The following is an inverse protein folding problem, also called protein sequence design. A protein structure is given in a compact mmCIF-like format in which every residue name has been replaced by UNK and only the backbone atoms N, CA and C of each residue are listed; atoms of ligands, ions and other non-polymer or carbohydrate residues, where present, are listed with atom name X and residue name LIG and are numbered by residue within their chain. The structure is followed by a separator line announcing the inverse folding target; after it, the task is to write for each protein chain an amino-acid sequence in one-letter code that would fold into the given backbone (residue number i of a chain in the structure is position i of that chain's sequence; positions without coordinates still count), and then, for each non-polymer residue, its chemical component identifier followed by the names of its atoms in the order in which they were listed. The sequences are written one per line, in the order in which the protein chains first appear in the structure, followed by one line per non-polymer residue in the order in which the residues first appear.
data_IF_898911941475
#
_entry.id   IF_898911941475
#
_cell.length_a   1.000
_cell.length_b   1.000
_cell.length_c   1.000
_cell.angle_alpha   90.00
_cell.angle_beta   90.00
_cell.angle_gamma   90.00
#
_symmetry.space_group_name_H-M   'P 1'
#
loop_
_entity.id
_entity.type
_entity.pdbx_description
1 polymer ?
#
# COMPACT_ATOMS: atom_id res chain seq x y z
N UNK A 1 2.03 -8.64 -59.64
CA UNK A 1 1.75 -9.78 -58.08
C UNK A 1 1.84 -8.55 -56.64
N UNK A 2 0.69 -8.85 -55.93
CA UNK A 2 0.87 -8.11 -54.35
C UNK A 2 1.12 -9.02 -52.97
N UNK A 3 2.34 -8.93 -52.67
CA UNK A 3 2.75 -9.21 -51.26
C UNK A 3 1.74 -8.97 -50.63
N UNK A 4 1.24 -10.39 -50.05
CA UNK A 4 -0.04 -10.03 -48.85
C UNK A 4 1.27 -10.40 -47.87
N UNK A 5 1.44 -9.09 -46.49
CA UNK A 5 1.74 -9.12 -45.23
C UNK A 5 0.99 -10.01 -44.64
N UNK A 6 1.11 -11.07 -44.08
CA UNK A 6 0.34 -11.16 -42.85
C UNK A 6 0.78 -11.11 -41.06
N UNK A 7 0.21 -9.89 -40.91
CA UNK A 7 0.20 -9.45 -39.40
C UNK A 7 0.13 -10.69 -38.72
N UNK A 8 0.64 -11.38 -37.57
CA UNK A 8 0.57 -12.01 -36.80
C UNK A 8 0.23 -11.16 -35.22
N UNK A 9 -0.72 -11.07 -35.16
CA UNK A 9 -1.61 -10.64 -34.30
C UNK A 9 -1.01 -11.77 -32.71
N UNK A 10 0.12 -10.93 -32.49
CA UNK A 10 1.02 -12.01 -31.28
C UNK A 10 -0.18 -11.05 -30.06
N UNK A 11 -1.06 -12.26 -29.99
CA UNK A 11 -1.58 -11.78 -28.53
C UNK A 11 -0.73 -12.26 -27.39
N UNK A 12 -0.31 -11.24 -26.56
CA UNK A 12 0.24 -10.89 -25.47
C UNK A 12 -0.58 -11.52 -23.98
N UNK A 13 -0.07 -13.27 -23.78
CA UNK A 13 -1.14 -13.60 -22.47
C UNK A 13 -0.26 -12.61 -21.27
N UNK A 14 -0.67 -11.32 -21.34
CA UNK A 14 -0.35 -10.87 -20.17
C UNK A 14 -0.70 -11.57 -19.11
N UNK A 15 -0.04 -12.35 -18.46
CA UNK A 15 -0.21 -13.11 -17.24
C UNK A 15 -0.85 -12.82 -15.98
N UNK A 16 -2.25 -12.88 -16.07
CA UNK A 16 -3.32 -12.69 -14.65
C UNK A 16 -2.97 -13.03 -13.57
N UNK A 17 -1.93 -13.58 -12.97
CA UNK A 17 -1.59 -14.40 -12.12
C UNK A 17 -0.89 -13.16 -11.18
N UNK A 18 -0.54 -12.14 -11.38
CA UNK A 18 0.47 -11.09 -10.69
C UNK A 18 -0.33 -10.01 -10.55
N UNK A 19 -1.39 -9.44 -11.67
CA UNK A 19 -1.62 -8.03 -11.87
C UNK A 19 -2.60 -7.74 -10.88
N UNK A 20 -3.28 -8.33 -9.55
CA UNK A 20 -4.50 -7.86 -8.69
C UNK A 20 -3.49 -7.65 -6.80
N UNK A 21 -2.09 -8.24 -6.87
CA UNK A 21 -1.13 -8.23 -5.48
C UNK A 21 -1.07 -6.60 -5.59
N UNK A 22 -1.26 -6.15 -4.32
CA UNK A 22 -1.31 -4.49 -3.75
C UNK A 22 -0.34 -3.98 -4.22
N UNK A 23 0.40 -2.92 -4.77
CA UNK A 23 1.39 -2.29 -5.36
C UNK A 23 1.26 -0.94 -4.37
N UNK A 24 2.41 -1.09 -3.89
CA UNK A 24 2.76 0.74 -3.52
C UNK A 24 3.65 1.29 -4.56
N UNK A 25 3.26 2.41 -5.17
CA UNK A 25 4.19 3.14 -6.39
C UNK A 25 5.22 4.41 -5.61
N UNK A 26 6.27 4.21 -5.30
CA UNK A 26 6.90 5.33 -4.31
C UNK A 26 8.33 5.99 -5.57
N UNK A 27 7.89 7.20 -5.65
CA UNK A 27 9.01 7.71 -6.54
C UNK A 27 9.31 7.10 -7.97
N UNK A 28 8.19 6.24 -8.53
CA UNK A 28 7.86 5.54 -9.88
C UNK A 28 8.32 4.20 -9.76
N UNK A 29 8.69 4.03 -8.69
CA UNK A 29 9.56 2.48 -8.34
C UNK A 29 7.96 1.56 -7.62
N UNK A 30 7.43 0.86 -8.53
CA UNK A 30 6.75 -0.09 -8.27
C UNK A 30 6.96 -1.15 -6.91
N UNK A 31 6.13 -1.26 -6.06
CA UNK A 31 6.99 -2.13 -4.79
C UNK A 31 5.62 -3.08 -4.33
N UNK A 32 6.00 -4.23 -4.34
CA UNK A 32 4.87 -5.44 -4.39
C UNK A 32 5.52 -6.33 -3.34
N UNK A 33 4.26 -7.45 -3.14
CA UNK A 33 4.77 -8.57 -1.75
C UNK A 33 5.60 -9.49 -2.10
N UNK A 34 6.06 -9.42 -3.67
CA UNK A 34 7.33 -10.63 -4.03
C UNK A 34 8.80 -9.98 -4.42
N UNK A 35 8.96 -8.43 -3.44
CA UNK A 35 9.96 -8.24 -3.53
C UNK A 35 10.60 -8.55 -2.04
N UNK A 36 12.51 -9.04 -2.04
CA UNK A 36 12.40 -9.06 -1.08
C UNK A 36 13.75 -7.88 -0.52
N UNK A 37 14.58 -8.16 0.17
CA UNK A 37 15.59 -6.94 0.83
C UNK A 37 16.55 -6.68 -0.78
N UNK A 38 17.04 -7.56 -1.32
CA UNK A 38 17.89 -7.17 -2.38
C UNK A 38 17.12 -6.33 -3.47
N UNK A 39 15.78 -6.80 -3.83
CA UNK A 39 15.15 -5.73 -4.85
C UNK A 39 15.13 -4.24 -4.14
N UNK A 40 14.09 -4.42 -2.69
CA UNK A 40 14.16 -3.30 -1.94
C UNK A 40 15.34 -2.27 -1.79
N UNK A 41 16.20 -2.67 -1.83
CA UNK A 41 17.60 -1.99 -2.26
C UNK A 41 18.02 -1.25 -3.25
N UNK A 42 17.53 -2.39 -4.41
CA UNK A 42 17.93 -1.71 -5.93
C UNK A 42 16.93 -0.32 -6.08
N UNK A 43 15.51 -0.55 -5.45
CA UNK A 43 14.63 0.36 -5.35
C UNK A 43 14.56 1.94 -4.83
N UNK A 44 14.96 1.21 -3.74
CA UNK A 44 15.08 3.13 -2.50
C UNK A 44 16.28 3.27 -1.72
N UNK A 45 17.25 2.35 -2.32
CA UNK A 45 18.77 2.39 -1.47
C UNK A 45 18.91 1.62 -0.53
N UNK A 46 20.41 1.83 0.03
CA UNK A 46 20.49 1.46 1.56
C UNK A 46 19.46 1.72 2.57
N UNK A 47 18.56 0.72 3.02
CA UNK A 47 18.25 0.80 4.56
C UNK A 47 19.25 1.74 5.32
N UNK A 48 18.63 2.73 6.20
CA UNK A 48 19.07 3.57 7.49
C UNK A 48 19.31 2.48 8.61
N UNK A 49 18.27 1.62 8.46
CA UNK A 49 18.60 0.81 9.74
C UNK A 49 17.89 -0.73 9.65
N UNK A 50 18.17 -1.30 10.28
CA UNK A 50 17.64 -3.33 9.96
C UNK A 50 18.41 -4.41 10.05
N UNK A 51 18.06 -4.97 9.46
CA UNK A 51 19.34 -6.80 9.50
C UNK A 51 18.66 -7.62 8.35
N UNK A 52 18.40 -8.84 8.33
CA UNK A 52 18.53 -9.53 6.84
C UNK A 52 17.06 -9.24 7.04
N UNK A 53 15.75 -9.60 7.94
CA UNK A 53 14.63 -9.93 8.57
C UNK A 53 13.98 -8.37 8.18
N UNK A 54 14.77 -7.59 8.84
CA UNK A 54 13.59 -6.03 9.17
C UNK A 54 14.75 -5.16 8.42
N UNK A 55 14.09 -3.95 7.31
CA UNK A 55 14.73 -2.66 6.88
C UNK A 55 13.85 -1.73 7.54
N UNK A 56 14.36 -0.20 7.63
CA UNK A 56 13.80 0.95 7.32
C UNK A 56 14.43 2.03 7.19
N UNK A 57 13.86 2.83 6.44
CA UNK A 57 14.46 3.89 6.12
C UNK A 57 13.38 5.05 5.97
N UNK A 58 14.84 5.89 7.08
CA UNK A 58 14.31 7.00 7.80
C UNK A 58 14.73 8.21 7.62
N UNK A 59 15.46 8.32 7.19
CA UNK A 59 16.75 9.64 6.79
C UNK A 59 16.13 10.74 6.04
N UNK A 60 15.08 10.19 4.99
CA UNK A 60 14.01 11.65 4.11
C UNK A 60 13.28 12.41 4.87
N UNK A 61 13.35 13.35 4.60
CA UNK A 61 12.77 14.52 5.45
C UNK A 61 11.12 14.36 5.68
N UNK A 62 10.73 13.43 4.84
CA UNK A 62 9.36 13.55 4.36
C UNK A 62 8.73 12.21 4.85
N UNK A 63 9.06 11.42 4.46
CA UNK A 63 8.34 10.12 4.64
C UNK A 63 9.52 9.35 5.79
N UNK A 64 8.74 7.75 6.17
CA UNK A 64 9.52 6.70 7.46
C UNK A 64 9.32 5.80 5.97
N UNK A 65 9.91 4.20 5.69
CA UNK A 65 9.47 3.29 5.14
C UNK A 65 9.88 2.08 6.11
N UNK A 66 8.98 1.32 6.03
CA UNK A 66 9.63 0.33 6.65
C UNK A 66 9.42 -1.51 6.56
N UNK A 67 9.86 -2.28 6.36
CA UNK A 67 9.77 -3.88 5.46
C UNK A 67 10.14 -4.66 6.39
N UNK A 68 9.52 -5.46 6.79
CA UNK A 68 9.69 -7.37 7.07
C UNK A 68 9.33 -8.15 6.02
N UNK A 69 10.71 -9.08 6.03
CA UNK A 69 10.52 -10.27 5.14
C UNK A 69 10.18 -11.69 5.55
N UNK A 70 9.54 -12.31 4.95
CA UNK A 70 9.34 -13.17 4.76
C UNK A 70 10.10 -14.39 4.18
N UNK A 71 9.85 -16.09 3.98
CA UNK A 71 10.33 -16.80 3.15
C UNK A 71 10.38 -16.52 1.46
N UNK A 72 9.03 -15.97 0.98
CA UNK A 72 8.47 -15.79 0.02
C UNK A 72 8.43 -14.13 -0.80
N UNK A 73 9.24 -12.99 0.22
CA UNK A 73 9.21 -11.88 -0.42
C UNK A 73 9.04 -10.49 0.98
N UNK A 74 8.02 -9.98 0.91
CA UNK A 74 7.45 -9.09 1.86
C UNK A 74 6.42 -9.41 2.79
N UNK A 75 6.52 -9.73 4.21
CA UNK A 75 5.68 -9.96 4.89
C UNK A 75 4.87 -8.78 5.27
N UNK A 76 5.65 -7.85 4.97
CA UNK A 76 5.06 -6.82 5.80
C UNK A 76 5.87 -5.58 5.02
N UNK A 77 5.11 -4.50 4.46
CA UNK A 77 5.91 -3.48 4.15
C UNK A 77 4.74 -1.99 4.41
N UNK A 78 5.42 -1.10 4.25
CA UNK A 78 4.79 0.41 5.04
C UNK A 78 5.47 1.57 4.75
N UNK A 79 4.56 2.62 4.52
CA UNK A 79 4.95 4.12 4.05
C UNK A 79 4.53 4.98 4.92
N UNK A 80 5.00 5.93 5.03
CA UNK A 80 4.26 7.08 5.95
C UNK A 80 4.61 8.22 6.05
N UNK A 81 4.16 9.61 6.19
CA UNK A 81 4.30 10.71 5.39
C UNK A 81 4.75 11.32 6.94
N UNK A 82 5.69 12.13 6.89
CA UNK A 82 6.29 12.67 8.12
C UNK A 82 5.99 14.15 8.33
N UNK A 83 5.88 14.82 7.25
CA UNK A 83 5.66 16.31 6.82
C UNK A 83 4.61 16.55 6.16
N UNK A 84 4.12 18.18 5.88
CA UNK A 84 3.07 18.58 5.02
C UNK A 84 3.46 18.44 3.85
N UNK A 85 4.65 18.63 2.97
CA UNK A 85 4.83 18.19 2.07
C UNK A 85 4.37 16.74 1.10
N UNK A 86 3.55 16.82 0.28
CA UNK A 86 3.34 15.45 -0.42
C UNK A 86 4.57 14.66 -0.96
N UNK A 87 4.46 13.77 -0.61
CA UNK A 87 4.67 12.50 -1.25
C UNK A 87 4.41 11.72 -2.26
N UNK A 88 5.20 11.46 -3.52
CA UNK A 88 4.38 10.76 -4.48
C UNK A 88 4.50 9.26 -4.11
N UNK A 89 3.56 9.09 -3.42
CA UNK A 89 2.92 8.09 -3.03
C UNK A 89 1.48 7.34 -3.68
N UNK A 90 1.65 6.47 -4.15
CA UNK A 90 0.25 5.66 -4.59
C UNK A 90 0.13 3.82 -4.31
N UNK A 91 -1.31 4.12 -3.33
CA UNK A 91 -1.40 2.31 -3.30
C UNK A 91 -2.54 1.87 -4.50
N UNK A 92 -2.08 1.13 -5.55
CA UNK A 92 -2.70 0.40 -6.22
C UNK A 92 -3.28 -1.01 -5.71
N UNK A 93 -4.67 -1.43 -5.41
CA UNK A 93 -5.15 -2.53 -4.82
C UNK A 93 -6.89 -2.44 -5.50
N UNK A 94 -7.07 -3.55 -5.94
CA UNK A 94 -8.36 -4.34 -6.67
C UNK A 94 -9.21 -3.34 -7.89
N UNK A 95 -7.08 -2.89 -8.48
CA UNK A 95 -7.68 -2.17 -9.83
C UNK A 95 -7.76 -0.21 -9.51
N UNK A 96 -8.07 0.19 -8.19
CA UNK A 96 -8.41 1.36 -7.60
C UNK A 96 -7.02 1.94 -7.07
N UNK A 97 -6.94 3.30 -7.41
CA UNK A 97 -5.58 3.83 -6.99
C UNK A 97 -6.40 5.08 -5.97
N UNK A 98 -5.23 4.90 -4.61
CA UNK A 98 -5.21 5.94 -3.53
C UNK A 98 -4.18 6.33 -3.34
N UNK A 99 -4.11 7.68 -3.64
CA UNK A 99 -2.72 8.74 -3.26
C UNK A 99 -2.43 9.14 -1.61
N UNK A 100 -1.37 9.17 -1.08
CA UNK A 100 -0.97 9.64 0.46
C UNK A 100 -0.81 10.97 -0.15
N UNK A 101 -1.46 11.63 1.28
CA UNK A 101 -1.33 13.02 1.46
C UNK A 101 -2.67 13.98 0.51
N UNK A 102 -3.29 12.91 -0.27
CA UNK A 102 -4.30 13.53 -0.65
C UNK A 102 -5.86 12.80 -0.53
N UNK A 103 -6.10 10.75 -1.06
CA UNK A 103 -6.66 10.89 -0.97
C UNK A 103 -7.39 10.56 0.83
N UNK A 104 -8.41 10.85 1.50
CA UNK A 104 -9.13 10.48 2.79
C UNK A 104 -9.76 9.30 3.04
N UNK A 105 -10.11 8.48 4.23
CA UNK A 105 -10.35 7.54 3.84
C UNK A 105 -12.07 7.22 3.81
N UNK A 106 -12.65 8.52 3.45
CA UNK A 106 -14.44 8.35 3.14
C UNK A 106 -13.27 8.74 1.31
N UNK A 107 -13.27 8.82 0.86
CA UNK A 107 -12.84 8.71 -0.29
C UNK A 107 -12.27 7.00 -1.31
N UNK A 108 -11.16 6.40 0.45
CA UNK A 108 -10.75 5.14 -0.03
C UNK A 108 -12.13 4.03 0.13
N UNK A 109 -13.02 4.56 0.78
CA UNK A 109 -14.41 3.83 1.06
C UNK A 109 -15.14 3.68 -0.36
N UNK A 110 -15.00 4.75 -0.89
CA UNK A 110 -15.84 5.02 -1.73
C UNK A 110 -15.43 4.59 -3.02
N UNK A 111 -14.13 4.71 -3.42
CA UNK A 111 -13.32 3.96 -4.31
C UNK A 111 -13.29 2.54 -4.29
N UNK A 112 -13.00 1.44 -2.93
CA UNK A 112 -12.99 0.42 -2.56
C UNK A 112 -14.13 -0.20 -2.36
N UNK A 113 -15.29 -0.10 -1.82
CA UNK A 113 -16.07 0.09 -1.36
C UNK A 113 -16.72 -0.89 -0.34
N UNK A 114 -15.23 -1.82 0.12
CA UNK A 114 -15.41 -2.47 0.82
C UNK A 114 -13.87 -2.38 1.86
N UNK A 115 -14.47 -3.14 3.37
CA UNK A 115 -13.09 -2.84 3.97
C UNK A 115 -13.77 -2.47 5.32
N UNK A 116 -13.06 -2.76 6.58
CA UNK A 116 -13.59 -2.70 7.84
C UNK A 116 -12.37 -1.77 8.45
N UNK A 117 -13.21 -0.74 9.46
CA UNK A 117 -12.05 -0.19 10.05
C UNK A 117 -11.63 -0.88 11.63
N UNK A 118 -10.21 -0.33 11.88
CA UNK A 118 -9.88 -0.87 13.17
C UNK A 118 -9.65 -0.19 14.27
N UNK A 119 -10.45 -0.24 15.04
CA UNK A 119 -10.31 0.46 16.37
C UNK A 119 -9.70 0.65 17.09
N UNK A 120 -8.98 -0.42 17.04
CA UNK A 120 -7.95 -1.04 18.03
C UNK A 120 -6.80 0.20 18.10
N UNK A 121 -6.45 -0.09 16.74
CA UNK A 121 -5.23 1.42 15.92
C UNK A 121 -5.69 2.18 16.23
N UNK A 122 -6.88 3.21 16.42
CA UNK A 122 -7.68 3.99 17.24
C UNK A 122 -7.14 4.37 18.42
N UNK A 123 -7.88 3.34 19.69
CA UNK A 123 -7.25 2.98 20.87
C UNK A 123 -5.40 3.49 21.17
N UNK A 124 -4.82 2.73 20.65
CA UNK A 124 -3.40 2.48 21.03
C UNK A 124 -2.49 3.81 20.18
N UNK A 125 -2.68 3.58 18.84
CA UNK A 125 -1.88 4.71 18.08
C UNK A 125 -2.59 6.14 17.91
N UNK A 126 -3.59 6.46 17.96
CA UNK A 126 -4.26 7.54 17.55
C UNK A 126 -4.64 8.04 16.32
N UNK A 127 -4.62 6.31 15.59
CA UNK A 127 -5.08 6.39 14.21
C UNK A 127 -6.37 6.14 13.95
N UNK A 128 -6.91 7.03 12.67
CA UNK A 128 -8.09 6.30 12.23
C UNK A 128 -7.91 5.42 11.17
N UNK A 129 -7.89 3.83 10.84
CA UNK A 129 -7.33 2.87 10.02
C UNK A 129 -8.61 2.45 9.45
N UNK A 130 -8.32 1.79 8.10
CA UNK A 130 -8.64 1.37 7.18
C UNK A 130 -8.28 0.05 6.76
N UNK A 131 -8.86 -0.95 6.65
CA UNK A 131 -8.40 -2.17 6.21
C UNK A 131 -9.00 -3.37 5.44
N UNK A 132 -8.47 -3.66 4.24
CA UNK A 132 -8.89 -4.06 2.68
C UNK A 132 -8.51 -5.56 2.52
N UNK A 133 -8.62 -6.60 2.63
CA UNK A 133 -8.71 -7.87 1.84
C UNK A 133 -7.78 -7.53 0.92
N UNK A 134 -6.75 -8.19 0.34
CA UNK A 134 -6.68 -7.95 -1.09
C UNK A 134 -5.51 -9.77 -1.13
N UNK A 135 -5.92 -10.14 -2.13
CA UNK A 135 -5.57 -11.27 -2.31
C UNK A 135 -4.36 -12.38 -1.13
N UNK A 136 -4.94 -12.23 -0.08
CA UNK A 136 -4.00 -13.01 0.92
C UNK A 136 -4.24 -12.07 2.26
N UNK A 137 -3.94 -10.77 1.57
CA UNK A 137 -3.20 -9.85 2.62
C UNK A 137 -4.02 -8.88 2.95
N UNK A 138 -3.27 -8.20 4.28
CA UNK A 138 -4.52 -6.99 4.38
C UNK A 138 -3.52 -5.68 4.09
N UNK A 139 -4.59 -4.84 3.53
CA UNK A 139 -4.18 -3.38 3.03
C UNK A 139 -4.61 -2.74 4.00
N UNK A 140 -3.87 -1.47 4.44
CA UNK A 140 -4.24 -0.89 5.58
C UNK A 140 -4.19 0.74 5.25
N UNK A 141 -4.58 1.97 5.49
CA UNK A 141 -4.74 3.08 5.31
C UNK A 141 -4.86 3.64 6.15
N UNK A 142 -3.75 4.65 7.24
CA UNK A 142 -4.02 5.07 8.39
C UNK A 142 -4.17 6.95 7.75
N UNK A 143 -4.88 7.61 8.81
CA UNK A 143 -5.10 9.04 9.03
C UNK A 143 -5.28 9.36 10.40
N UNK A 144 -5.05 10.24 10.54
CA UNK A 144 -4.82 11.15 12.27
C UNK A 144 -6.54 10.81 12.88
N UNK A 145 -6.18 10.48 13.78
CA UNK A 145 -7.40 10.50 15.08
C UNK A 145 -7.71 11.60 15.57
N UNK A 146 -9.02 12.38 15.02
CA UNK A 146 -9.14 13.33 15.69
C UNK A 146 -9.99 13.97 16.60
N UNK A 147 -10.46 12.76 17.42
CA UNK A 147 -11.55 12.71 18.62
C UNK A 147 -12.60 12.40 17.67
N UNK A 148 -12.76 12.00 16.77
CA UNK A 148 -14.23 11.56 16.22
C UNK A 148 -14.20 10.72 15.18
N UNK A 149 -15.23 9.51 14.15
CA UNK A 149 -14.98 8.95 13.07
C UNK A 149 -15.11 9.68 12.03
N UNK A 150 -16.07 10.90 12.17
CA UNK A 150 -16.17 11.28 10.69
C UNK A 150 -15.08 12.67 10.28
N UNK A 151 -14.72 13.28 11.23
CA UNK A 151 -13.23 14.01 11.39
C UNK A 151 -12.44 13.99 10.95
N UNK A 152 -12.02 12.26 11.06
CA UNK A 152 -10.41 11.44 11.31
C UNK A 152 -10.82 11.07 9.84
N UNK A 153 -11.74 10.68 9.19
CA UNK A 153 -12.54 9.77 8.19
C UNK A 153 -12.10 10.89 7.01
N UNK A 154 -11.91 12.01 7.16
CA UNK A 154 -11.94 13.48 5.63
C UNK A 154 -10.26 13.59 6.09
N UNK A 155 -9.86 13.66 7.21
CA UNK A 155 -8.36 14.01 6.92
C UNK A 155 -7.54 12.66 6.07
N UNK A 156 -6.53 13.58 5.05
CA UNK A 156 -5.83 13.07 4.45
C UNK A 156 -5.11 11.45 4.63
N UNK A 157 -5.00 10.66 4.15
CA UNK A 157 -4.17 9.47 4.59
C UNK A 157 -2.82 9.82 4.57
N UNK A 158 -2.12 9.18 5.64
CA UNK A 158 -0.59 9.56 5.84
C UNK A 158 0.01 8.48 6.13
N UNK A 159 -0.44 7.15 6.09
CA UNK A 159 0.48 5.88 6.02
C UNK A 159 -0.49 5.30 5.35
N UNK A 160 0.62 4.12 4.55
CA UNK A 160 -0.21 2.86 3.77
C UNK A 160 0.97 1.72 3.93
N UNK A 161 0.18 0.71 3.99
CA UNK A 161 0.81 -0.86 4.32
C UNK A 161 0.30 -1.49 3.88
N UNK A 162 0.89 -2.61 3.86
CA UNK A 162 0.54 -3.96 3.34
C UNK A 162 1.34 -5.01 4.62
N UNK A 163 0.28 -6.33 4.75
CA UNK A 163 0.91 -7.17 5.92
C UNK A 163 0.28 -9.06 5.45
N UNK A 164 0.80 -9.89 5.48
CA UNK A 164 0.15 -10.89 5.93
C UNK A 164 -0.43 -11.42 6.77
N UNK A 165 -1.36 -10.43 7.74
CA UNK A 165 -2.17 -10.30 8.65
C UNK A 165 -3.44 -10.70 8.25
N UNK A 166 -4.24 -11.43 9.15
CA UNK A 166 -5.66 -11.26 8.75
C UNK A 166 -6.56 -10.10 8.98
N UNK A 167 -7.09 -8.72 8.04
CA UNK A 167 -7.02 -7.61 8.13
C UNK A 167 -8.21 -7.63 9.71
N UNK A 168 -8.33 -6.66 10.52
CA UNK A 168 -9.26 -6.25 11.64
C UNK A 168 -10.26 -6.18 11.43
N UNK A 169 -11.99 -6.90 11.86
CA UNK A 169 -12.65 -7.12 11.57
C UNK A 169 -13.37 -5.90 12.54
N UNK A 170 -12.74 -4.94 13.55
CA UNK A 170 -13.26 -4.36 14.62
C UNK A 170 -14.48 -3.87 14.54
N UNK A 171 -14.83 -3.26 13.40
CA UNK A 171 -16.09 -2.40 13.03
C UNK A 171 -16.55 -2.10 11.52
N UNK A 172 -17.86 -1.92 11.21
CA UNK A 172 -18.13 -1.03 9.97
C UNK A 172 -17.22 -1.95 8.48
N UNK A 173 -17.58 -2.96 8.50
CA UNK A 173 -17.22 -4.10 7.26
C UNK A 173 -18.17 -3.45 6.52
N UNK A 174 -17.70 -3.25 4.87
CA UNK A 174 -18.50 -3.20 4.45
C UNK A 174 -18.01 -4.08 3.09
N UNK A 175 -18.73 -5.14 3.36
CA UNK A 175 -18.44 -6.44 2.01
C UNK A 175 -19.26 -6.84 0.67
#
# INVERSE_FOLDING_TARGET
MKKMMMFALIASCTSTAFADLPQIIFEGKSIDPTDNRASLIKKLGKPSAGDQSYSYWGYKPNYSISANYGPHGLKEFGISQLKSKPVNVQLNVKGQSITLGKDTINSAVKKLKYGCFDILDTQFNQNYSFSVAANGLNVVMDAPYTGNKSSSANKPIFGIKFNSSTPDQSEGCNY
#
